data_IF_458627894558
#
_entry.id   IF_458627894558
#
_cell.length_a   1.000
_cell.length_b   1.000
_cell.length_c   1.000
_cell.angle_alpha   90.00
_cell.angle_beta   90.00
_cell.angle_gamma   90.00
#
_symmetry.space_group_name_H-M   'P 1'
#
loop_
_entity.id
_entity.type
_entity.pdbx_description
1 polymer ?
#
# COMPACT_ATOMS: atom_id res chain seq x y z
N UNK A 1 -8.63 10.14 -10.64
CA UNK A 1 -7.32 11.28 -11.17
C UNK A 1 -7.38 11.93 -9.91
N UNK A 2 -5.72 11.79 -9.69
CA UNK A 2 -5.17 12.74 -8.65
C UNK A 2 -4.24 13.77 -8.80
N UNK A 3 -4.37 14.51 -7.74
CA UNK A 3 -3.38 15.98 -7.80
C UNK A 3 -2.24 15.15 -7.36
N UNK A 4 -1.03 16.11 -7.56
CA UNK A 4 0.05 15.96 -6.84
C UNK A 4 -0.16 16.48 -5.10
N UNK A 5 0.39 15.06 -4.31
CA UNK A 5 0.55 15.21 -2.93
C UNK A 5 -1.58 15.54 -2.37
N UNK A 6 -1.93 13.70 -3.21
CA UNK A 6 -2.82 13.92 -2.73
C UNK A 6 -4.09 13.86 -1.62
N UNK A 7 -2.70 13.60 -0.66
CA UNK A 7 -3.16 13.51 1.05
C UNK A 7 -3.20 14.94 1.56
N UNK A 8 -2.19 15.76 1.26
CA UNK A 8 -2.22 16.96 1.52
C UNK A 8 -3.69 18.12 0.71
N UNK A 9 -3.79 17.48 -0.21
CA UNK A 9 -5.09 18.06 -0.88
C UNK A 9 -6.34 18.01 -0.20
N UNK A 10 -6.58 16.23 0.02
CA UNK A 10 -7.18 16.21 1.10
C UNK A 10 -7.28 16.45 2.27
N UNK A 11 -6.45 16.57 3.36
CA UNK A 11 -6.00 17.32 4.88
C UNK A 11 -6.68 19.36 3.99
N UNK A 12 -6.26 20.03 3.71
CA UNK A 12 -6.30 20.97 3.58
C UNK A 12 -7.86 21.39 4.03
N UNK A 13 -9.10 20.45 3.41
CA UNK A 13 -10.01 20.54 4.23
C UNK A 13 -10.66 20.32 5.55
N UNK A 14 -9.82 19.89 6.34
CA UNK A 14 -10.09 19.42 7.32
C UNK A 14 -9.02 19.97 8.13
N UNK A 15 -7.90 21.06 7.96
CA UNK A 15 -6.91 21.90 9.34
C UNK A 15 -8.19 22.36 10.25
N UNK A 16 -9.32 22.90 9.86
CA UNK A 16 -10.05 23.98 10.78
C UNK A 16 -9.94 23.12 12.34
N UNK A 17 -9.83 23.30 13.21
CA UNK A 17 -10.04 23.00 15.14
C UNK A 17 -11.26 23.28 15.34
N UNK A 18 -12.35 24.02 14.47
CA UNK A 18 -13.71 23.72 15.02
C UNK A 18 -15.14 22.93 14.18
N UNK A 19 -13.67 22.19 13.52
CA UNK A 19 -14.80 21.02 13.18
C UNK A 19 -15.85 19.94 13.80
N UNK A 20 -16.94 20.41 13.90
CA UNK A 20 -17.53 19.32 15.01
C UNK A 20 -19.28 19.42 14.32
N UNK A 21 -19.76 18.02 14.25
CA UNK A 21 -21.30 17.57 13.66
C UNK A 21 -21.26 17.86 12.05
N UNK A 22 -21.98 18.37 11.85
CA UNK A 22 -22.79 18.86 10.31
C UNK A 22 -21.45 19.67 9.17
N UNK A 23 -20.72 20.35 9.87
CA UNK A 23 -19.57 20.77 9.38
C UNK A 23 -18.12 20.01 9.49
N UNK A 24 -18.28 19.42 10.43
CA UNK A 24 -17.27 17.91 9.94
C UNK A 24 -17.03 17.32 8.91
N UNK A 25 -18.54 16.92 8.76
CA UNK A 25 -18.99 15.74 7.66
C UNK A 25 -18.80 16.44 6.21
N UNK A 26 -19.57 17.79 6.36
CA UNK A 26 -19.11 18.83 4.98
C UNK A 26 -17.76 18.69 4.89
N UNK A 27 -17.27 19.20 5.33
CA UNK A 27 -15.65 19.38 5.33
C UNK A 27 -14.93 17.74 4.84
N UNK A 28 -15.34 16.93 5.67
CA UNK A 28 -15.09 15.37 4.92
C UNK A 28 -15.20 15.12 3.32
N UNK A 29 -16.46 15.33 3.71
CA UNK A 29 -17.34 15.36 1.85
C UNK A 29 -16.12 15.72 0.89
N UNK A 30 -15.97 17.26 1.26
CA UNK A 30 -15.08 17.87 0.32
C UNK A 30 -13.24 17.15 0.40
N UNK A 31 -13.13 16.77 0.99
CA UNK A 31 -11.83 16.07 1.58
C UNK A 31 -12.23 14.91 0.58
N UNK A 32 -12.78 13.89 0.68
CA UNK A 32 -13.04 12.55 0.05
C UNK A 32 -12.94 13.14 -1.70
N UNK A 33 -14.46 13.97 -1.86
CA UNK A 33 -14.32 14.65 -2.88
C UNK A 33 -12.58 14.83 -4.30
N UNK A 34 -11.60 14.96 -3.49
CA UNK A 34 -10.21 15.22 -4.42
C UNK A 34 -9.95 13.22 -5.00
N UNK A 35 -10.51 12.47 -4.02
CA UNK A 35 -10.39 11.40 -4.81
C UNK A 35 -11.53 11.03 -5.26
N UNK A 36 -12.62 11.36 -5.05
CA UNK A 36 -14.34 10.26 -5.64
C UNK A 36 -14.35 11.53 -6.96
N UNK A 37 -13.82 12.61 -6.99
CA UNK A 37 -14.65 13.76 -8.04
C UNK A 37 -13.48 14.61 -8.27
N UNK A 38 -12.14 14.68 -8.38
CA UNK A 38 -11.11 15.38 -8.75
C UNK A 38 -11.61 16.42 -9.74
N UNK A 39 -11.96 15.67 -10.87
CA UNK A 39 -12.76 16.46 -12.15
C UNK A 39 -13.58 17.90 -12.07
N UNK A 40 -14.21 17.40 -11.26
CA UNK A 40 -15.49 18.28 -10.99
C UNK A 40 -16.84 17.40 -11.67
N UNK A 41 -16.62 16.45 -12.78
CA UNK A 41 -17.76 15.83 -13.48
C UNK A 41 -18.84 15.23 -12.85
N UNK A 42 -18.47 14.34 -11.62
CA UNK A 42 -19.63 13.80 -11.22
C UNK A 42 -20.51 14.82 -10.24
N UNK A 43 -21.76 13.71 -10.29
CA UNK A 43 -23.03 14.97 -9.54
C UNK A 43 -23.30 14.22 -8.01
N UNK A 44 -22.78 12.77 -7.70
CA UNK A 44 -22.97 12.22 -6.09
C UNK A 44 -21.07 11.57 -6.75
N UNK A 45 -21.16 10.94 -5.23
CA UNK A 45 -20.09 10.24 -5.02
C UNK A 45 -20.42 8.77 -4.85
N UNK A 46 -20.93 7.73 -5.61
CA UNK A 46 -20.43 6.63 -5.58
C UNK A 46 -19.27 5.94 -5.36
N UNK A 47 -19.76 5.67 -3.87
CA UNK A 47 -18.46 4.74 -3.18
C UNK A 47 -19.05 3.83 -3.62
N UNK A 48 -19.69 2.51 -4.21
CA UNK A 48 -19.99 1.49 -4.87
C UNK A 48 -18.90 1.17 -5.94
N UNK A 49 -18.62 2.35 -6.63
CA UNK A 49 -17.76 2.72 -8.21
C UNK A 49 -16.36 2.03 -7.44
N UNK A 50 -15.63 2.37 -6.47
CA UNK A 50 -14.67 2.24 -6.16
C UNK A 50 -14.35 1.03 -6.00
N UNK A 51 -15.08 -0.40 -5.32
CA UNK A 51 -15.36 -1.46 -5.20
C UNK A 51 -15.85 -2.41 -6.59
N UNK A 52 -15.61 -1.99 -8.05
CA UNK A 52 -16.25 -2.14 -9.07
C UNK A 52 -15.45 -4.08 -9.01
N UNK A 53 -16.10 -4.71 -9.08
CA UNK A 53 -14.93 -5.63 -9.32
C UNK A 53 -14.73 -6.02 -10.74
N UNK A 54 -13.23 -5.96 -10.99
CA UNK A 54 -12.40 -6.68 -12.38
C UNK A 54 -12.47 -7.83 -12.10
N UNK A 55 -11.66 -8.73 -13.25
CA UNK A 55 -11.37 -9.81 -13.07
C UNK A 55 -10.15 -9.70 -12.22
N UNK A 56 -9.06 -8.70 -12.45
CA UNK A 56 -8.20 -8.61 -11.37
C UNK A 56 -8.21 -8.41 -9.88
N UNK A 57 -9.66 -7.82 -9.52
CA UNK A 57 -9.93 -7.98 -8.21
C UNK A 57 -10.54 -9.55 -7.59
N UNK A 58 -10.98 -9.76 -8.60
CA UNK A 58 -11.95 -11.71 -8.16
C UNK A 58 -10.55 -12.55 -8.34
N UNK A 59 -9.35 -12.42 -9.15
CA UNK A 59 -8.05 -13.00 -9.09
C UNK A 59 -7.26 -12.89 -8.07
N UNK A 60 -7.22 -11.33 -7.37
CA UNK A 60 -6.21 -11.11 -6.15
C UNK A 60 -6.86 -11.51 -4.95
N UNK A 61 -8.70 -11.46 -4.78
CA UNK A 61 -9.19 -12.19 -3.64
C UNK A 61 -8.81 -13.52 -3.51
N UNK A 62 -9.08 -14.67 -4.50
CA UNK A 62 -8.68 -15.63 -4.79
C UNK A 62 -7.32 -15.51 -4.04
N UNK A 63 -6.14 -15.41 -4.51
CA UNK A 63 -4.98 -15.68 -4.01
C UNK A 63 -5.18 -14.81 -2.31
N UNK A 64 -5.49 -14.02 -1.91
CA UNK A 64 -5.76 -13.54 -0.51
C UNK A 64 -6.27 -14.90 0.21
N UNK A 65 -7.86 -15.21 -0.13
CA UNK A 65 -8.74 -16.19 0.52
C UNK A 65 -7.32 -17.86 0.49
N UNK A 66 -6.17 -17.59 -0.38
CA UNK A 66 -5.35 -19.01 -0.39
C UNK A 66 -4.37 -19.14 0.19
N UNK A 67 -3.30 -17.84 -0.60
CA UNK A 67 -2.15 -17.86 0.08
C UNK A 67 -1.54 -16.80 0.64
N UNK A 68 -1.94 -15.48 0.51
CA UNK A 68 -1.99 -14.44 0.72
C UNK A 68 -2.97 -14.07 1.60
N UNK A 69 -2.62 -14.28 3.07
CA UNK A 69 -3.86 -14.10 3.59
C UNK A 69 -2.77 -13.20 4.59
N UNK A 70 -3.36 -11.52 4.48
CA UNK A 70 -2.25 -11.02 5.33
C UNK A 70 -3.60 -10.46 6.60
N UNK A 71 -2.77 -10.13 7.44
CA UNK A 71 -3.94 -9.80 9.14
C UNK A 71 -3.48 -8.44 9.06
N UNK A 72 -4.78 -7.71 8.96
CA UNK A 72 -5.12 -6.39 8.53
C UNK A 72 -6.09 -5.62 9.94
N UNK A 73 -5.72 -4.97 10.95
CA UNK A 73 -6.93 -4.62 12.06
C UNK A 73 -6.54 -2.67 12.47
N UNK A 74 -7.48 -1.89 12.68
CA UNK A 74 -7.48 -1.06 13.20
C UNK A 74 -7.65 -1.10 14.53
N UNK A 75 -7.43 -0.18 15.53
CA UNK A 75 -7.86 -0.24 17.33
C UNK A 75 -7.65 1.42 17.91
N UNK A 76 -8.22 2.07 16.56
CA UNK A 76 -8.78 3.47 17.14
C UNK A 76 -7.70 4.18 18.23
N UNK A 77 -6.58 4.19 18.66
CA UNK A 77 -5.74 4.64 19.32
C UNK A 77 -4.25 4.64 18.90
N UNK A 78 -3.59 3.69 18.02
CA UNK A 78 -2.80 4.01 17.54
C UNK A 78 -3.23 4.63 15.55
N UNK A 79 -3.88 4.55 15.19
CA UNK A 79 -4.25 4.72 14.03
C UNK A 79 -5.97 5.62 14.15
N UNK A 80 -6.61 6.74 13.21
CA UNK A 80 -7.85 7.27 13.00
C UNK A 80 -9.09 6.84 12.91
N UNK A 81 -9.15 5.20 12.95
CA UNK A 81 -9.70 4.68 12.18
C UNK A 81 -10.81 3.76 13.00
N UNK A 82 -12.00 3.46 13.23
CA UNK A 82 -13.09 2.61 14.61
C UNK A 82 -12.39 1.29 14.37
N UNK A 83 -12.57 0.91 15.66
CA UNK A 83 -11.74 -0.60 15.88
C UNK A 83 -12.44 -1.86 15.43
N UNK A 84 -11.59 -1.98 14.47
CA UNK A 84 -11.74 -3.51 13.89
C UNK A 84 -10.70 -4.38 13.82
N UNK A 85 -11.29 -5.62 14.86
CA UNK A 85 -10.19 -6.68 15.31
C UNK A 85 -9.85 -7.72 13.96
N UNK A 86 -8.70 -8.54 13.49
CA UNK A 86 -8.44 -9.37 12.86
C UNK A 86 -8.96 -10.63 13.66
N UNK A 87 -10.36 -11.31 12.92
CA UNK A 87 -10.62 -12.86 12.89
C UNK A 87 -10.47 -13.42 11.93
N UNK A 88 -9.35 -14.09 12.12
CA UNK A 88 -9.15 -15.67 10.84
C UNK A 88 -9.82 -16.33 11.20
N UNK A 89 -10.66 -16.95 11.75
CA UNK A 89 -11.95 -18.23 11.85
C UNK A 89 -13.54 -17.22 10.94
N UNK A 90 -13.65 -15.66 11.29
CA UNK A 90 -14.17 -15.15 10.62
C UNK A 90 -13.74 -15.08 9.15
N UNK A 91 -13.00 -14.88 8.93
CA UNK A 91 -11.74 -14.53 7.37
C UNK A 91 -12.15 -15.99 6.77
N UNK A 92 -11.86 -16.85 6.96
CA UNK A 92 -11.71 -17.97 6.04
C UNK A 92 -13.35 -18.67 6.10
N UNK A 93 -13.95 -18.59 7.06
CA UNK A 93 -15.03 -19.18 6.79
C UNK A 93 -15.99 -17.85 5.49
N UNK A 94 -15.84 -16.42 5.83
CA UNK A 94 -16.06 -15.80 4.06
C UNK A 94 -15.13 -16.40 2.97
N UNK A 95 -14.16 -16.53 2.86
CA UNK A 95 -13.51 -17.39 1.54
C UNK A 95 -14.13 -19.01 1.43
N UNK A 96 -14.17 -19.68 2.32
CA UNK A 96 -15.00 -20.47 2.13
C UNK A 96 -16.26 -20.65 1.25
N UNK A 97 -17.27 -19.26 1.81
CA UNK A 97 -18.62 -19.23 1.52
C UNK A 97 -18.07 -18.43 -0.60
N UNK A 98 -17.54 -17.61 -0.66
CA UNK A 98 -16.96 -17.34 -1.88
C UNK A 98 -16.50 -18.06 -2.57
N UNK A 99 -15.18 -18.88 -2.32
CA UNK A 99 -14.39 -19.89 -3.31
C UNK A 99 -14.84 -20.94 -3.15
N UNK A 100 -14.91 -21.36 -1.96
CA UNK A 100 -14.82 -22.96 -1.03
C UNK A 100 -13.18 -23.31 -0.99
N UNK A 101 -12.72 -22.71 -0.84
CA UNK A 101 -11.09 -22.92 -0.46
C UNK A 101 -11.72 -22.37 1.21
N UNK A 102 -10.12 -22.96 1.93
CA UNK A 102 -10.02 -22.62 3.05
C UNK A 102 -8.47 -21.97 3.25
N UNK A 103 -8.50 -20.56 3.91
CA UNK A 103 -6.80 -20.09 3.91
C UNK A 103 -5.52 -20.50 3.89
N UNK A 104 -4.63 -20.83 3.78
CA UNK A 104 -3.67 -21.26 4.76
C UNK A 104 -2.50 -19.97 4.99
N UNK A 105 -2.46 -19.07 6.14
CA UNK A 105 -2.28 -18.23 6.71
C UNK A 105 -0.65 -18.48 6.95
N UNK A 106 0.26 -19.49 6.81
CA UNK A 106 1.46 -19.78 6.69
C UNK A 106 1.88 -20.34 5.39
N UNK A 107 1.12 -20.72 4.63
CA UNK A 107 1.72 -20.72 3.34
C UNK A 107 2.88 -20.31 2.90
N UNK A 108 2.75 -19.18 2.59
CA UNK A 108 4.01 -18.21 2.18
C UNK A 108 5.01 -18.33 3.30
N UNK A 109 4.81 -17.90 4.29
CA UNK A 109 5.63 -17.80 5.30
C UNK A 109 6.59 -19.37 5.05
N UNK A 110 6.35 -20.15 5.26
CA UNK A 110 6.88 -21.50 5.18
C UNK A 110 7.46 -21.48 3.82
N UNK A 111 7.03 -21.36 2.30
CA UNK A 111 7.53 -21.63 1.40
C UNK A 111 8.64 -20.45 1.10
N UNK A 112 8.89 -19.43 1.28
CA UNK A 112 9.62 -18.23 1.01
C UNK A 112 10.46 -17.87 2.32
N UNK A 113 10.58 -18.03 3.54
CA UNK A 113 11.61 -18.02 4.42
C UNK A 113 10.72 -17.08 5.84
N UNK A 114 9.76 -16.09 5.38
CA UNK A 114 9.46 -15.12 6.19
C UNK A 114 10.98 -14.50 6.73
N UNK A 115 10.78 -14.12 7.47
CA UNK A 115 11.80 -13.90 8.04
C UNK A 115 13.41 -14.09 7.82
N UNK A 116 13.66 -15.55 7.21
CA UNK A 116 14.65 -16.04 7.54
C UNK A 116 15.92 -16.48 6.15
N UNK A 117 15.63 -15.24 5.61
CA UNK A 117 16.40 -14.60 4.14
C UNK A 117 17.65 -14.16 4.06
N UNK A 118 18.37 -14.30 5.12
CA UNK A 118 19.65 -13.97 5.17
C UNK A 118 20.67 -14.96 3.90
N UNK A 119 20.26 -16.19 3.19
CA UNK A 119 20.73 -16.68 2.07
C UNK A 119 20.39 -15.80 0.75
N UNK A 120 19.39 -15.06 0.30
CA UNK A 120 19.21 -13.72 -0.31
C UNK A 120 19.98 -13.31 -1.13
N UNK A 121 20.42 -13.41 -2.23
CA UNK A 121 21.20 -12.55 -2.86
C UNK A 121 20.85 -11.51 -4.58
N UNK A 122 20.88 -11.08 -4.45
CA UNK A 122 20.78 -9.83 -5.70
C UNK A 122 19.47 -9.90 -5.89
N UNK A 123 19.05 -9.17 -4.77
CA UNK A 123 17.76 -8.02 -4.61
C UNK A 123 17.82 -6.85 -3.82
N UNK A 124 16.97 -6.06 -4.52
CA UNK A 124 17.16 -4.59 -3.98
C UNK A 124 15.49 -4.61 -3.58
N UNK A 125 15.15 -4.41 -1.84
CA UNK A 125 13.76 -4.39 -1.58
C UNK A 125 13.99 -2.86 -1.25
N UNK A 126 13.48 -2.25 -2.14
CA UNK A 126 13.17 -0.79 -2.31
C UNK A 126 11.17 -0.14 -1.53
N UNK A 127 11.57 0.60 -0.72
CA UNK A 127 10.27 1.07 -0.11
C UNK A 127 10.30 2.65 0.52
N UNK A 128 9.26 3.04 0.08
CA UNK A 128 8.65 4.49 0.03
C UNK A 128 8.41 4.89 1.84
N UNK A 129 8.93 5.72 2.09
CA UNK A 129 8.29 6.03 3.63
C UNK A 129 6.52 6.62 3.93
N UNK A 130 5.92 6.84 3.02
CA UNK A 130 4.75 7.44 2.64
C UNK A 130 3.67 6.06 2.29
N UNK A 131 4.69 4.81 2.35
CA UNK A 131 3.72 3.93 2.07
C UNK A 131 3.56 3.06 3.03
N UNK A 132 2.13 2.84 3.28
CA UNK A 132 1.90 1.94 4.00
C UNK A 132 2.45 0.71 4.35
N UNK A 133 2.83 -0.14 3.12
CA UNK A 133 3.27 -1.17 2.83
C UNK A 133 3.84 -1.36 3.24
N UNK A 134 5.30 -0.32 3.49
CA UNK A 134 6.79 -0.44 3.70
C UNK A 134 6.93 -1.35 5.26
N UNK A 135 5.89 -1.13 6.28
CA UNK A 135 5.80 -2.22 7.28
C UNK A 135 5.81 -3.42 6.95
N UNK A 136 5.60 -3.84 6.60
CA UNK A 136 5.44 -5.31 6.04
C UNK A 136 7.04 -6.21 5.07
N UNK A 137 7.48 -4.63 4.68
CA UNK A 137 8.43 -4.92 3.87
C UNK A 137 9.88 -5.32 4.55
N UNK A 138 10.67 -5.62 3.65
CA UNK A 138 12.02 -5.94 4.25
C UNK A 138 12.80 -4.45 4.46
N UNK A 139 13.49 -3.91 5.71
CA UNK A 139 13.66 -2.27 5.37
C UNK A 139 15.35 -2.47 6.18
N UNK A 140 15.82 -3.30 5.95
CA UNK A 140 17.50 -3.36 6.47
C UNK A 140 18.11 -4.44 5.55
N UNK A 141 19.17 -4.18 5.47
CA UNK A 141 20.82 -5.14 4.39
C UNK A 141 20.01 -6.55 4.82
N UNK A 142 20.26 -7.50 4.10
CA UNK A 142 19.96 -9.03 4.43
C UNK A 142 21.31 -9.71 4.72
N UNK A 143 21.80 -9.32 2.92
CA UNK A 143 23.19 -9.64 2.93
C UNK A 143 23.59 -8.70 1.93
N UNK A 144 25.47 -8.96 1.53
CA UNK A 144 26.06 -7.95 0.39
C UNK A 144 25.23 -7.56 -0.70
N UNK A 145 24.72 -8.84 -0.92
CA UNK A 145 24.01 -8.19 -2.71
C UNK A 145 22.38 -8.24 -2.34
N UNK A 146 21.91 -8.49 -1.05
CA UNK A 146 20.73 -8.16 -0.55
C UNK A 146 19.76 -7.38 0.25
N UNK A 147 20.08 -6.45 -0.26
CA UNK A 147 19.91 -4.58 -0.48
C UNK A 147 18.94 -4.09 0.24
N UNK A 148 18.03 -3.46 1.54
CA UNK A 148 16.71 -2.76 1.91
C UNK A 148 17.32 -1.25 1.22
N UNK A 149 16.52 -0.43 0.41
CA UNK A 149 16.53 1.09 -0.02
C UNK A 149 15.21 1.67 0.36
N UNK A 150 15.23 2.67 1.55
CA UNK A 150 14.27 3.30 2.09
C UNK A 150 14.63 4.89 1.20
N UNK A 151 13.41 5.49 1.05
CA UNK A 151 13.33 6.23 0.16
C UNK A 151 12.28 7.45 0.69
N UNK A 152 13.02 8.65 1.67
CA UNK A 152 12.01 9.94 1.97
C UNK A 152 11.07 10.36 0.74
N UNK A 153 9.71 10.61 1.26
CA UNK A 153 8.65 11.26 0.92
C UNK A 153 8.42 10.52 -0.64
N UNK A 154 8.71 9.76 -0.85
CA UNK A 154 8.32 8.35 -1.90
C UNK A 154 7.22 7.39 -1.19
N UNK A 155 5.76 7.23 -2.14
CA UNK A 155 5.04 6.21 -1.52
C UNK A 155 4.61 5.23 -2.30
N UNK A 156 3.58 4.51 -2.55
CA UNK A 156 3.88 3.15 -3.11
C UNK A 156 4.48 2.85 -4.40
N UNK A 157 5.97 1.69 -4.29
CA UNK A 157 6.48 1.93 -5.32
C UNK A 157 7.46 3.38 -6.61
N UNK A 158 7.22 4.33 -6.20
CA UNK A 158 7.47 5.31 -6.73
C UNK A 158 9.08 5.05 -7.79
N UNK A 159 9.48 4.50 -7.28
CA UNK A 159 10.86 4.39 -8.29
C UNK A 159 10.73 3.44 -9.57
N UNK A 160 9.53 2.30 -9.43
CA UNK A 160 9.66 1.99 -10.90
C UNK A 160 8.63 3.31 -11.67
N UNK A 161 7.87 4.07 -11.00
CA UNK A 161 7.39 4.88 -12.14
C UNK A 161 8.10 5.59 -13.18
N UNK A 162 7.79 5.93 -14.32
CA UNK A 162 8.43 6.82 -15.06
C UNK A 162 9.04 8.18 -14.43
N UNK A 163 10.30 8.85 -14.64
CA UNK A 163 10.88 10.12 -14.60
C UNK A 163 10.13 10.84 -14.46
N UNK A 164 9.91 12.04 -13.35
CA UNK A 164 9.47 13.23 -13.23
C UNK A 164 9.87 14.54 -12.59
N UNK A 165 9.73 15.72 -13.47
CA UNK A 165 10.92 16.65 -12.75
C UNK A 165 10.64 16.73 -11.28
N UNK A 166 9.57 16.39 -10.82
CA UNK A 166 9.24 16.76 -9.47
C UNK A 166 9.72 15.38 -8.68
N UNK A 167 10.16 14.21 -8.87
CA UNK A 167 10.79 13.55 -8.23
C UNK A 167 11.41 13.54 -7.10
N UNK A 168 11.29 13.18 -6.02
CA UNK A 168 11.91 13.42 -4.76
C UNK A 168 13.61 13.12 -5.23
N UNK A 169 14.15 13.55 -4.27
CA UNK A 169 16.05 13.40 -4.87
C UNK A 169 16.40 11.58 -3.88
N UNK A 170 15.73 11.20 -2.87
CA UNK A 170 15.84 10.65 -2.75
C UNK A 170 15.68 8.90 -3.55
N UNK A 171 13.95 9.15 -4.46
CA UNK A 171 14.10 8.64 -5.75
C UNK A 171 14.56 8.33 -6.98
N UNK A 172 15.57 10.17 -7.14
CA UNK A 172 16.14 9.80 -7.97
C UNK A 172 17.80 9.16 -7.97
N UNK A 173 18.03 9.42 -6.77
CA UNK A 173 19.49 8.90 -5.85
C UNK A 173 18.87 7.62 -6.09
N UNK A 174 18.05 6.81 -5.74
CA UNK A 174 17.70 5.32 -5.63
C UNK A 174 17.69 4.53 -6.83
N UNK A 175 17.25 5.38 -7.66
CA UNK A 175 16.96 5.00 -9.22
C UNK A 175 18.68 4.49 -9.84
N UNK A 176 19.30 5.71 -9.94
CA UNK A 176 21.06 5.74 -10.09
C UNK A 176 21.43 4.59 -9.36
N UNK A 177 21.61 4.50 -8.04
CA UNK A 177 21.79 3.20 -7.88
C UNK A 177 21.36 1.77 -8.25
N UNK A 178 19.92 1.33 -8.60
CA UNK A 178 19.71 0.48 -9.15
C UNK A 178 20.44 0.11 -10.37
N UNK A 179 20.48 1.33 -10.88
CA UNK A 179 21.51 1.11 -12.42
C UNK A 179 22.35 0.47 -12.13
N UNK A 180 23.72 1.01 -11.19
CA UNK A 180 24.88 0.75 -11.11
C UNK A 180 24.56 -0.93 -10.91
N UNK A 181 23.89 -1.08 -9.59
CA UNK A 181 23.83 -2.45 -9.06
C UNK A 181 23.12 -3.64 -9.94
N UNK A 182 22.30 -3.17 -10.90
CA UNK A 182 21.51 -4.08 -12.19
C UNK A 182 22.56 -4.48 -13.12
N UNK A 183 23.53 -3.66 -13.30
CA UNK A 183 24.53 -3.63 -14.25
C UNK A 183 25.43 -4.33 -13.95
N UNK A 184 26.18 -4.01 -12.43
CA UNK A 184 27.16 -5.15 -11.95
C UNK A 184 26.59 -6.38 -11.74
N UNK A 185 25.36 -6.94 -11.70
CA UNK A 185 25.05 -8.26 -11.50
C UNK A 185 24.79 -9.24 -13.12
N UNK A 186 24.74 -8.11 -14.33
CA UNK A 186 24.61 -8.29 -15.36
C UNK A 186 26.23 -8.40 -15.91
N UNK A 187 26.87 -7.75 -15.94
CA UNK A 187 28.58 -8.09 -15.55
C UNK A 187 28.89 -9.53 -15.03
N UNK A 188 28.42 -10.41 -14.12
CA UNK A 188 28.77 -11.05 -13.49
C UNK A 188 29.42 -12.38 -13.78
#
# INVERSE_FOLDING_TARGET
>A
PLPGHPVKAVCKHLLKKDLEGKKLLSALFQGVSVYFNYTGNATCLDYASAYQPSLGDSGWNYQACTEMVMPICTDGKHDMYEPSKWNFTEYANDCYEEYGVEPQPFHVRNLYGGKHISTASNIIFSNGQLDPWSSGGVLHNVSDTAQAIFMADAAHHLDLRASNPADPKSVVEARKYYRTVIQQWISQ
#
